data_IF_802280914952
#
_entry.id   IF_802280914952
#
_cell.length_a   1.000
_cell.length_b   1.000
_cell.length_c   1.000
_cell.angle_alpha   90.00
_cell.angle_beta   90.00
_cell.angle_gamma   90.00
#
_symmetry.space_group_name_H-M   'P 1'
#
loop_
_entity.id
_entity.type
_entity.pdbx_description
1 polymer ?
#
# COMPACT_ATOMS: atom_id res chain seq x y z
N UNK A 1 23.93 -3.45 0.21
CA UNK A 1 23.57 -4.30 0.65
C UNK A 1 23.61 -5.91 -0.04
N UNK A 2 24.03 -7.21 0.50
CA UNK A 2 23.92 -8.29 0.10
C UNK A 2 22.52 -9.15 0.91
N UNK A 3 21.53 -9.31 0.11
CA UNK A 3 20.46 -9.86 0.96
C UNK A 3 20.32 -11.50 0.51
N UNK A 4 20.05 -12.47 1.66
CA UNK A 4 20.37 -13.94 1.21
C UNK A 4 18.63 -14.39 1.34
N UNK A 5 18.38 -15.76 0.67
CA UNK A 5 16.81 -16.47 0.64
C UNK A 5 16.63 -16.65 2.21
N UNK A 6 17.49 -16.91 3.42
CA UNK A 6 17.50 -17.01 4.45
C UNK A 6 16.66 -15.55 5.43
N UNK A 7 17.43 -14.76 5.23
CA UNK A 7 16.71 -13.65 5.68
C UNK A 7 15.65 -12.95 5.17
N UNK A 8 15.57 -13.11 3.59
CA UNK A 8 13.88 -12.87 3.14
C UNK A 8 12.96 -13.60 3.97
N UNK A 9 13.33 -14.76 4.04
CA UNK A 9 12.27 -15.50 4.55
C UNK A 9 11.67 -15.05 6.52
N UNK A 10 13.44 -14.69 7.08
CA UNK A 10 13.07 -14.91 8.58
C UNK A 10 12.64 -13.25 8.88
N UNK A 11 12.35 -12.52 7.91
CA UNK A 11 12.26 -11.40 7.80
C UNK A 11 10.23 -10.98 7.92
N UNK A 12 10.14 -11.94 6.85
CA UNK A 12 8.64 -11.90 6.38
C UNK A 12 8.20 -12.65 7.35
N UNK A 13 8.46 -13.84 7.62
CA UNK A 13 8.50 -14.60 9.31
C UNK A 13 7.87 -13.81 10.64
N UNK A 14 8.34 -12.81 10.94
CA UNK A 14 9.05 -11.45 11.97
C UNK A 14 8.00 -11.07 11.97
N UNK A 15 7.28 -10.76 10.64
CA UNK A 15 6.33 -8.95 10.69
C UNK A 15 4.87 -9.94 11.46
N UNK A 16 4.06 -8.72 11.83
CA UNK A 16 3.23 -8.71 12.24
C UNK A 16 1.67 -9.53 11.28
N UNK A 17 1.16 -10.56 12.04
CA UNK A 17 0.64 -11.36 10.78
C UNK A 17 -1.14 -10.28 11.09
N UNK A 18 -2.13 -10.85 10.02
CA UNK A 18 -2.86 -10.10 9.87
C UNK A 18 -4.16 -9.82 11.25
N UNK A 19 -3.73 -10.78 12.39
CA UNK A 19 -4.96 -10.58 14.07
C UNK A 19 -3.72 -9.63 14.19
N UNK A 20 -3.12 -8.96 14.06
CA UNK A 20 -2.21 -7.77 14.42
C UNK A 20 -1.70 -6.65 13.74
N UNK A 21 -2.49 -6.62 12.45
CA UNK A 21 -2.82 -5.35 11.86
C UNK A 21 -4.03 -4.73 11.27
N UNK A 22 -3.78 -3.48 10.77
CA UNK A 22 -5.59 -3.21 10.72
C UNK A 22 -4.77 -2.32 8.84
N UNK A 23 -5.97 -2.69 7.82
CA UNK A 23 -5.73 -2.10 6.79
C UNK A 23 -6.05 -1.13 5.75
N UNK A 24 -5.48 -0.44 5.88
CA UNK A 24 -6.17 1.37 5.19
C UNK A 24 -6.04 1.04 3.30
N UNK A 25 -7.37 1.21 2.65
CA UNK A 25 -7.19 1.60 1.40
C UNK A 25 -7.71 2.76 0.53
N UNK A 26 -6.82 3.13 -0.24
CA UNK A 26 -7.30 4.48 -1.28
C UNK A 26 -6.32 4.72 -2.39
N UNK A 27 -6.94 5.34 -3.07
CA UNK A 27 -6.27 5.93 -4.19
C UNK A 27 -5.89 7.15 -4.64
N UNK A 28 -4.88 7.22 -5.16
CA UNK A 28 -4.41 8.51 -5.30
C UNK A 28 -3.43 8.83 -6.56
N UNK A 29 -4.10 8.74 -7.64
CA UNK A 29 -3.10 8.37 -8.73
C UNK A 29 -2.58 7.22 -9.26
N UNK A 30 -1.71 6.94 -9.48
CA UNK A 30 -0.82 5.37 -10.42
C UNK A 30 -0.25 4.87 -9.00
N UNK A 31 -0.68 3.84 -9.06
CA UNK A 31 -0.30 2.74 -7.27
C UNK A 31 0.67 2.85 -6.92
N UNK A 32 2.29 2.76 -8.30
CA UNK A 32 3.50 2.63 -8.25
C UNK A 32 4.18 3.52 -7.59
N UNK A 33 4.01 4.63 -7.23
CA UNK A 33 4.24 5.91 -6.28
C UNK A 33 4.02 5.48 -4.73
N UNK A 34 2.18 5.54 -4.56
CA UNK A 34 2.08 5.18 -3.38
C UNK A 34 2.57 3.56 -2.82
N UNK A 35 2.47 2.53 -3.49
CA UNK A 35 3.19 1.77 -3.20
C UNK A 35 4.57 1.04 -2.43
N UNK A 36 5.38 1.95 -3.22
CA UNK A 36 6.78 2.14 -2.69
C UNK A 36 7.01 3.43 -1.94
N UNK A 37 5.94 4.40 -1.74
CA UNK A 37 5.64 5.38 -0.42
C UNK A 37 5.19 4.68 0.65
N UNK A 38 4.21 4.08 0.55
CA UNK A 38 4.04 3.49 2.24
C UNK A 38 4.69 2.26 2.29
N UNK A 39 5.30 1.48 1.39
CA UNK A 39 6.38 0.21 1.42
C UNK A 39 7.58 1.00 2.61
N UNK A 40 7.76 2.27 2.90
CA UNK A 40 8.88 2.66 3.41
C UNK A 40 8.76 3.39 4.62
N UNK A 41 7.33 3.73 4.60
CA UNK A 41 7.00 4.07 6.57
C UNK A 41 7.39 3.14 7.63
N UNK A 42 8.04 3.45 8.39
CA UNK A 42 7.61 2.11 9.68
C UNK A 42 6.46 2.28 10.67
N UNK A 43 6.57 0.82 10.57
CA UNK A 43 4.85 0.31 11.15
C UNK A 43 3.82 0.25 9.78
N UNK A 44 4.41 0.49 8.93
CA UNK A 44 3.37 -0.03 7.37
C UNK A 44 4.48 -2.15 7.46
N UNK A 45 3.48 -3.30 7.10
CA UNK A 45 3.98 -4.01 7.22
C UNK A 45 4.03 -4.89 5.83
N UNK A 46 2.68 -4.05 4.84
CA UNK A 46 2.60 -4.94 3.78
C UNK A 46 1.85 -4.00 2.36
N UNK A 47 2.06 -3.83 1.77
CA UNK A 47 1.64 -3.21 0.87
C UNK A 47 1.02 -4.09 -0.70
N UNK A 48 0.00 -3.68 -1.16
CA UNK A 48 -0.49 -4.56 -2.05
C UNK A 48 -1.34 -3.34 -3.15
N UNK A 49 -0.66 -3.43 -4.46
CA UNK A 49 -1.62 -2.70 -5.56
C UNK A 49 -2.60 -3.31 -6.35
N UNK A 50 -3.73 -2.48 -6.57
CA UNK A 50 -4.98 -2.99 -6.75
C UNK A 50 -6.11 -2.06 -7.58
N UNK A 51 -7.41 -2.74 -7.72
CA UNK A 51 -8.49 -2.02 -8.60
C UNK A 51 -9.73 -2.09 -7.66
N UNK A 52 -10.56 -1.09 -6.87
CA UNK A 52 -11.60 -0.98 -6.41
C UNK A 52 -11.77 -0.03 -6.25
N UNK A 53 -13.11 0.97 -5.73
CA UNK A 53 -14.21 1.96 -5.99
C UNK A 53 -15.17 1.70 -7.39
N UNK A 54 -15.21 0.72 -7.77
CA UNK A 54 -16.21 0.14 -9.10
C UNK A 54 -17.16 -0.85 -8.86
N UNK A 55 -17.88 -1.13 -9.83
CA UNK A 55 -18.70 -2.32 -9.45
C UNK A 55 -18.72 -3.35 -10.73
N UNK A 56 -17.32 -3.43 -11.65
CA UNK A 56 -17.41 -4.17 -12.54
C UNK A 56 -16.50 -5.23 -11.74
N UNK A 57 -16.85 -7.04 -11.99
CA UNK A 57 -16.68 -7.92 -11.45
C UNK A 57 -15.28 -8.40 -12.27
N UNK A 58 -13.82 -8.48 -11.31
CA UNK A 58 -12.20 -9.27 -11.78
C UNK A 58 -11.82 -8.31 -12.84
N UNK A 59 -11.28 -6.78 -12.35
CA UNK A 59 -11.19 -5.83 -13.33
C UNK A 59 -9.61 -6.28 -13.12
N UNK A 60 -9.15 -5.67 -14.22
CA UNK A 60 -7.28 -5.73 -15.19
C UNK A 60 -7.10 -4.80 -15.52
N UNK A 61 -5.71 -4.55 -15.62
CA UNK A 61 -5.13 -3.57 -16.65
C UNK A 61 -5.76 -3.05 -17.53
N UNK A 62 -6.14 -3.25 -18.49
CA UNK A 62 -6.67 -3.27 -19.34
C UNK A 62 -7.92 -3.11 -19.64
N UNK A 63 -9.31 -3.61 -18.56
CA UNK A 63 -10.45 -3.60 -18.63
C UNK A 63 -10.55 -3.45 -16.93
N UNK A 64 -10.31 -2.06 -16.17
CA UNK A 64 -10.82 -1.50 -14.94
C UNK A 64 -12.56 -1.22 -15.21
N UNK A 65 -12.79 -0.92 -15.70
CA UNK A 65 -14.62 -0.45 -15.94
C UNK A 65 -14.83 0.65 -14.88
N UNK A 66 -15.86 0.97 -13.78
CA UNK A 66 -15.51 2.06 -13.04
C UNK A 66 -14.43 2.08 -11.99
N UNK A 67 -13.76 1.52 -11.66
CA UNK A 67 -12.83 0.79 -10.61
C UNK A 67 -11.86 2.02 -11.06
N UNK A 68 -10.73 2.83 -9.54
CA UNK A 68 -9.88 3.08 -9.79
C UNK A 68 -8.67 2.61 -9.33
N UNK A 69 -7.16 2.94 -9.13
CA UNK A 69 -5.96 2.26 -8.91
C UNK A 69 -5.88 2.39 -7.48
N UNK A 70 -5.73 1.56 -6.68
CA UNK A 70 -5.37 1.59 -5.01
C UNK A 70 -4.55 1.10 -4.79
N UNK A 71 -4.16 1.26 -3.58
CA UNK A 71 -3.22 0.50 -2.88
C UNK A 71 -3.77 0.11 -1.35
N UNK A 72 -3.81 -1.12 -0.71
CA UNK A 72 -4.02 -1.71 0.53
C UNK A 72 -2.06 -1.52 1.07
N UNK A 73 -2.55 -0.92 2.50
CA UNK A 73 -1.78 -0.68 3.43
C UNK A 73 -1.97 -1.96 4.29
N UNK A 74 -1.20 -2.92 4.92
CA UNK A 74 -1.59 -3.45 6.22
C UNK A 74 -0.83 -2.63 7.09
N UNK A 75 -1.09 -2.21 8.45
CA UNK A 75 -0.30 -1.29 9.33
C UNK A 75 -0.49 -1.74 10.64
N UNK A 76 1.07 -1.86 11.44
CA UNK A 76 0.91 -2.36 13.17
C UNK A 76 0.12 -1.08 13.60
N UNK A 77 -1.14 -1.09 14.55
CA UNK A 77 -1.71 0.36 14.90
C UNK A 77 -0.96 0.49 16.30
N UNK A 78 -0.15 -0.31 16.37
CA UNK A 78 0.77 -0.34 18.09
C UNK A 78 2.29 1.03 17.32
N UNK A 79 2.71 0.97 16.50
CA UNK A 79 3.80 1.77 15.49
C UNK A 79 3.19 2.68 15.05
N UNK A 80 2.10 2.92 14.42
CA UNK A 80 1.70 4.09 12.99
C UNK A 80 0.11 3.60 13.16
N UNK A 81 -0.91 4.86 13.60
CA UNK A 81 -2.15 5.18 13.78
C UNK A 81 -2.86 5.20 11.89
N UNK A 82 -4.25 4.98 12.23
CA UNK A 82 -5.00 4.87 10.91
C UNK A 82 -4.65 6.78 10.38
N UNK A 83 -4.90 7.55 11.41
CA UNK A 83 -4.85 9.38 11.72
C UNK A 83 -3.27 9.25 10.57
N UNK A 84 -1.99 8.79 10.76
CA UNK A 84 -0.90 9.14 10.35
C UNK A 84 -0.64 8.47 8.81
N UNK A 85 -1.27 7.33 8.98
CA UNK A 85 -1.86 7.08 7.10
C UNK A 85 -2.33 7.94 6.46
N UNK A 86 -3.86 8.52 7.03
CA UNK A 86 -4.25 9.61 6.33
C UNK A 86 -3.56 10.80 6.45
N UNK A 87 -2.73 11.04 6.63
CA UNK A 87 -1.73 12.12 7.25
C UNK A 87 -1.14 12.31 5.54
N UNK A 88 -0.15 11.10 5.76
CA UNK A 88 0.80 10.61 4.21
C UNK A 88 -0.50 10.72 3.13
N UNK A 89 -2.00 9.94 3.17
CA UNK A 89 -2.23 10.25 2.01
C UNK A 89 -2.79 11.64 1.82
N UNK A 90 -3.98 12.58 2.60
CA UNK A 90 -3.96 13.54 2.22
C UNK A 90 -3.05 14.56 1.71
N UNK A 91 -1.98 14.62 2.14
CA UNK A 91 -0.25 15.39 1.80
C UNK A 91 0.00 14.87 0.21
N UNK A 92 -0.18 13.56 -0.14
CA UNK A 92 -0.04 12.99 -1.64
C UNK A 92 -0.92 14.21 -2.80
N UNK A 93 -1.55 14.28 -2.33
CA UNK A 93 -3.13 15.13 -3.51
C UNK A 93 -3.45 16.16 -2.88
N UNK A 94 -4.34 17.46 -3.68
CA UNK A 94 -4.97 18.70 -3.31
C UNK A 94 -6.46 17.77 -3.15
N UNK A 95 -7.14 17.12 -1.74
CA UNK A 95 -8.24 16.91 -1.78
C UNK A 95 -9.28 17.66 -2.35
N UNK A 96 -9.31 19.11 -3.07
CA UNK A 96 -10.35 19.31 -3.94
C UNK A 96 -10.38 19.67 -5.10
N UNK A 97 -9.61 18.86 -5.81
CA UNK A 97 -9.34 18.17 -7.17
C UNK A 97 -9.38 16.81 -7.33
N UNK A 98 -9.58 16.47 -8.40
CA UNK A 98 -9.74 15.05 -9.33
C UNK A 98 -9.61 14.72 -10.43
N UNK A 99 -8.84 13.89 -10.60
CA UNK A 99 -8.54 13.32 -11.90
C UNK A 99 -9.64 13.17 -12.85
N UNK A 100 -9.77 13.87 -14.22
CA UNK A 100 -10.50 13.61 -15.34
C UNK A 100 -10.85 11.83 -15.17
N UNK A 101 -9.29 10.95 -14.94
CA UNK A 101 -9.46 9.75 -15.74
C UNK A 101 -9.99 8.83 -14.44
N UNK A 102 -10.55 8.06 -14.75
CA UNK A 102 -11.25 7.28 -13.59
C UNK A 102 -10.46 6.16 -13.17
N UNK A 103 -9.23 5.52 -13.78
CA UNK A 103 -8.20 4.77 -13.41
C UNK A 103 -6.97 5.42 -12.58
N UNK A 104 -7.56 6.98 -11.92
CA UNK A 104 -6.31 7.75 -11.17
C UNK A 104 -6.75 8.44 -10.29
N UNK A 105 -8.38 8.39 -10.15
CA UNK A 105 -9.50 9.13 -8.93
C UNK A 105 -8.86 8.91 -7.46
N UNK A 106 -8.49 10.27 -6.99
CA UNK A 106 -8.23 10.20 -5.47
C UNK A 106 -9.72 9.59 -4.70
N UNK A 107 -9.52 8.38 -4.10
CA UNK A 107 -10.91 7.71 -2.55
C UNK A 107 -9.82 7.29 -1.97
N UNK A 108 -10.59 7.41 -0.38
CA UNK A 108 -10.79 6.91 0.47
C UNK A 108 -11.94 5.65 0.56
N UNK A 109 -11.23 4.32 0.62
CA UNK A 109 -12.25 3.27 0.69
C UNK A 109 -12.46 2.83 2.57
N UNK A 110 -13.08 2.97 2.96
CA UNK A 110 -13.31 2.69 4.27
C UNK A 110 -14.03 1.66 4.37
N UNK A 111 -13.40 0.49 5.04
CA UNK A 111 -13.69 -0.74 5.73
C UNK A 111 -14.95 -1.19 6.39
N UNK A 112 -14.31 -0.41 7.97
CA UNK A 112 -14.87 -0.19 9.30
C UNK A 112 -15.70 1.00 9.66
N UNK A 113 -16.76 0.97 10.79
CA UNK A 113 -16.83 2.17 10.72
C UNK A 113 -16.33 3.05 11.72
N UNK A 114 -15.04 2.69 12.49
CA UNK A 114 -14.08 3.15 13.02
C UNK A 114 -13.16 4.16 12.72
N UNK A 115 -12.88 3.60 11.11
CA UNK A 115 -12.06 3.97 10.12
C UNK A 115 -13.29 5.37 9.42
N UNK A 116 -14.25 5.45 9.41
CA UNK A 116 -15.52 6.08 9.10
C UNK A 116 -15.41 7.67 9.85
N UNK A 117 -15.32 7.10 10.91
CA UNK A 117 -15.11 8.03 12.11
C UNK A 117 -14.07 8.96 12.48
N UNK A 118 -12.72 8.14 12.34
CA UNK A 118 -11.42 8.76 11.92
C UNK A 118 -11.03 9.62 10.80
N UNK A 119 -11.53 9.08 10.00
CA UNK A 119 -11.71 10.24 8.29
C UNK A 119 -12.24 11.54 8.90
N UNK A 120 -13.35 11.50 9.16
CA UNK A 120 -14.44 12.85 9.49
C UNK A 120 -13.70 13.58 10.57
N UNK A 121 -13.38 12.80 11.85
CA UNK A 121 -12.74 13.68 12.40
C UNK A 121 -11.03 14.29 11.60
N UNK A 122 -10.93 13.66 11.27
CA UNK A 122 -9.43 13.75 10.18
C UNK A 122 -9.54 15.13 9.76
N UNK A 123 -10.60 15.35 8.92
CA UNK A 123 -11.20 16.35 7.90
C UNK A 123 -11.51 17.30 8.97
N UNK A 124 -12.33 17.21 9.77
CA UNK A 124 -12.59 18.14 10.60
C UNK A 124 -12.15 19.19 11.38
N UNK A 125 -10.79 18.13 11.82
CA UNK A 125 -9.48 18.94 12.34
C UNK A 125 -8.99 19.94 11.19
N UNK A 126 -9.77 19.75 10.44
CA UNK A 126 -8.49 20.51 8.86
C UNK A 126 -9.65 21.58 8.27
N UNK A 127 -10.71 21.33 8.92
CA UNK A 127 -11.81 22.08 8.22
C UNK A 127 -12.12 22.00 7.49
N UNK A 128 -12.54 20.93 6.90
CA UNK A 128 -12.91 20.03 5.45
C UNK A 128 -14.11 18.95 6.25
N UNK A 129 -15.03 18.95 5.56
CA UNK A 129 -16.00 17.52 5.38
C UNK A 129 -16.02 16.52 3.95
N UNK A 130 -16.22 15.19 4.32
CA UNK A 130 -16.19 14.33 3.23
C UNK A 130 -16.77 14.87 2.03
N UNK A 131 -18.31 15.34 2.73
CA UNK A 131 -18.92 15.88 1.76
C UNK A 131 -18.79 16.94 0.59
N UNK A 132 -17.37 17.71 1.46
CA UNK A 132 -16.94 19.15 0.92
C UNK A 132 -15.32 19.23 0.29
N UNK A 133 -15.44 17.74 -0.23
CA UNK A 133 -13.82 18.12 -0.78
C UNK A 133 -14.46 16.85 -1.95
N UNK A 134 -13.02 16.95 -3.26
CA UNK A 134 -13.59 16.35 -4.36
C UNK A 134 -12.69 14.84 -4.25
N UNK A 135 -12.08 14.70 -3.42
CA UNK A 135 -11.84 13.14 -3.12
C UNK A 135 -13.41 12.20 -2.64
N UNK A 136 -13.15 11.16 -3.69
CA UNK A 136 -14.48 10.35 -3.02
C UNK A 136 -14.33 9.65 -1.54
N UNK A 137 -15.20 9.62 -0.62
CA UNK A 137 -14.90 8.78 0.34
C UNK A 137 -16.38 7.83 0.58
N UNK A 138 -16.09 7.12 0.50
CA UNK A 138 -16.59 5.51 0.11
C UNK A 138 -16.44 3.98 1.22
N UNK A 139 -17.71 3.39 1.11
CA UNK A 139 -17.53 2.29 1.65
C UNK A 139 -16.51 0.92 0.82
N UNK A 140 -15.78 0.34 1.19
CA UNK A 140 -14.71 -0.63 0.50
C UNK A 140 -16.02 -1.88 0.45
N UNK A 141 -16.46 -2.05 -0.94
CA UNK A 141 -17.20 -3.16 -1.52
C UNK A 141 -16.41 -4.51 -1.57
N UNK A 142 -15.42 -4.59 -2.39
CA UNK A 142 -13.93 -5.31 -2.92
C UNK A 142 -13.25 -4.79 -2.84
N UNK A 143 -11.85 -5.49 -2.75
CA UNK A 143 -10.40 -5.20 -3.39
C UNK A 143 -10.46 -5.95 -4.32
N UNK A 144 -9.81 -5.84 -5.48
CA UNK A 144 -9.06 -6.83 -6.19
C UNK A 144 -7.56 -6.78 -6.96
N UNK A 145 -7.02 -7.47 -6.29
CA UNK A 145 -5.34 -7.34 -6.47
C UNK A 145 -4.69 -7.13 -8.17
N UNK A 146 -4.15 -6.43 -8.34
CA UNK A 146 -3.84 -6.14 -9.65
C UNK A 146 -2.82 -6.94 -9.91
N UNK A 147 -2.08 -7.17 -11.16
CA UNK A 147 -1.22 -8.63 -11.90
C UNK A 147 -0.03 -8.58 -11.10
N UNK A 148 0.56 -9.52 -10.94
CA UNK A 148 2.02 -9.75 -10.22
C UNK A 148 2.98 -8.66 -11.24
N UNK A 149 3.27 -8.06 -11.81
CA UNK A 149 3.68 -7.29 -12.48
C UNK A 149 3.69 -5.70 -11.95
N UNK A 150 2.86 -5.76 -11.42
CA UNK A 150 2.35 -4.16 -11.24
C UNK A 150 2.95 -4.29 -9.96
N UNK A 151 2.87 -5.02 -8.88
CA UNK A 151 3.42 -5.31 -7.62
C UNK A 151 4.82 -4.89 -7.18
N UNK A 152 5.22 -4.29 -6.32
CA UNK A 152 6.56 -3.91 -6.25
C UNK A 152 7.34 -3.67 -6.94
N UNK A 153 6.68 -2.58 -8.11
CA UNK A 153 7.15 -2.42 -9.37
C UNK A 153 8.73 -1.59 -9.16
N UNK A 154 8.80 -1.06 -8.18
CA UNK A 154 10.51 -0.42 -8.18
C UNK A 154 11.30 -1.95 -7.74
N UNK A 155 11.42 -2.55 -6.94
CA UNK A 155 11.78 -3.56 -6.40
C UNK A 155 11.99 -4.27 -8.08
N UNK A 156 11.09 -4.78 -8.37
CA UNK A 156 11.46 -5.63 -9.85
C UNK A 156 12.62 -4.95 -10.51
N UNK A 157 12.94 -3.94 -10.60
CA UNK A 157 13.87 -2.89 -11.67
C UNK A 157 15.49 -3.59 -11.12
N UNK A 158 15.61 -3.74 -9.93
CA UNK A 158 16.77 -4.00 -9.24
C UNK A 158 16.81 -5.61 -9.10
N UNK A 159 17.64 -6.38 -9.86
CA UNK A 159 17.92 -7.52 -9.75
C UNK A 159 18.43 -8.20 -8.78
N UNK A 160 19.81 -7.58 -8.12
CA UNK A 160 20.07 -8.01 -6.70
C UNK A 160 19.59 -7.89 -5.58
N UNK A 161 18.33 -7.05 -5.72
CA UNK A 161 17.27 -7.23 -4.43
C UNK A 161 16.25 -8.51 -4.47
N UNK A 162 15.81 -8.85 -5.94
CA UNK A 162 14.56 -9.14 -6.43
C UNK A 162 14.97 -10.77 -6.56
N UNK A 163 16.49 -11.53 -6.57
CA UNK A 163 16.92 -12.63 -7.21
C UNK A 163 16.87 -13.62 -5.58
N UNK A 164 16.72 -13.19 -4.53
CA UNK A 164 17.05 -13.73 -3.55
C UNK A 164 15.75 -13.80 -2.77
N UNK A 165 14.70 -13.35 -3.74
CA UNK A 165 12.65 -13.82 -3.35
C UNK A 165 12.83 -15.33 -4.29
N UNK A 166 13.35 -15.22 -5.32
CA UNK A 166 13.40 -16.07 -6.51
C UNK A 166 13.62 -17.27 -5.87
N UNK A 167 15.69 -17.44 -5.13
CA UNK A 167 15.83 -18.40 -4.52
C UNK A 167 15.19 -18.93 -3.39
N UNK A 168 14.42 -17.96 -2.31
CA UNK A 168 14.05 -18.20 -1.46
C UNK A 168 12.11 -19.16 -1.74
N UNK A 169 12.06 -19.03 -3.10
CA UNK A 169 11.13 -19.84 -3.73
C UNK A 169 9.46 -18.82 -4.27
N UNK A 170 9.36 -17.46 -3.76
CA UNK A 170 8.56 -16.73 -3.89
C UNK A 170 8.41 -16.78 -5.11
N UNK A 171 6.58 -17.11 -5.09
CA UNK A 171 6.04 -17.12 -6.35
C UNK A 171 5.49 -15.75 -6.20
N UNK A 172 4.43 -14.74 -7.36
CA UNK A 172 4.27 -13.35 -7.58
C UNK A 172 3.32 -13.22 -6.31
N UNK A 173 1.93 -14.00 -6.11
CA UNK A 173 1.34 -13.78 -4.78
C UNK A 173 2.35 -13.86 -3.61
N UNK A 174 3.09 -14.40 -3.26
CA UNK A 174 4.11 -14.64 -1.87
C UNK A 174 4.67 -13.16 -2.36
N UNK A 175 5.60 -12.65 -3.30
CA UNK A 175 6.03 -11.14 -3.49
C UNK A 175 5.30 -10.32 -3.10
N UNK A 176 4.00 -10.39 -3.62
CA UNK A 176 3.35 -9.24 -3.30
C UNK A 176 2.83 -9.30 -1.82
N UNK A 177 2.34 -10.72 -1.08
CA UNK A 177 2.56 -10.58 0.45
C UNK A 177 3.47 -10.26 1.48
N UNK A 178 5.12 -10.41 0.42
CA UNK A 178 5.59 -10.00 1.44
C UNK A 178 6.37 -8.34 2.31
N UNK A 179 6.48 -8.40 3.33
CA UNK A 179 6.57 -7.28 4.24
C UNK A 179 8.14 -6.63 3.04
N UNK A 180 8.88 -7.16 3.64
CA UNK A 180 10.40 -6.77 3.10
C UNK A 180 10.40 -6.51 1.64
N UNK A 181 9.47 -7.14 0.89
CA UNK A 181 9.88 -6.44 -0.55
C UNK A 181 8.89 -5.20 -0.33
N UNK A 182 8.05 -4.71 0.38
CA UNK A 182 7.42 -3.78 0.68
C UNK A 182 8.55 -2.56 1.10
N UNK A 183 9.24 -2.78 1.99
CA UNK A 183 10.04 -1.83 2.51
C UNK A 183 11.36 -1.99 1.21
N UNK A 184 11.42 -2.74 0.76
CA UNK A 184 12.61 -2.65 -0.45
C UNK A 184 12.05 -1.74 -1.29
N UNK A 185 10.74 -1.90 -1.85
CA UNK A 185 10.17 -1.28 -3.12
C UNK A 185 10.24 -0.11 -2.38
N UNK A 186 10.23 0.54 -1.54
CA UNK A 186 10.47 2.21 -0.94
C UNK A 186 11.62 2.13 -0.90
N UNK A 187 12.62 1.47 -0.66
CA UNK A 187 14.17 1.89 -1.00
C UNK A 187 14.44 2.10 -2.02
N UNK A 188 14.01 1.35 -3.36
CA UNK A 188 14.76 1.12 -4.21
C UNK A 188 13.76 2.52 -5.09
N UNK A 189 12.84 3.02 -4.50
CA UNK A 189 12.04 4.12 -4.93
C UNK A 189 13.08 5.82 -4.71
N UNK A 190 14.09 5.00 -3.70
CA UNK A 190 14.35 6.30 -3.01
C UNK A 190 14.13 6.92 -1.47
N UNK A 191 13.14 6.20 -0.79
CA UNK A 191 12.61 6.48 0.16
C UNK A 191 13.70 6.02 1.30
N UNK A 192 13.34 7.02 2.31
CA UNK A 192 14.36 6.33 3.54
C UNK A 192 13.81 5.00 3.92
N UNK A 193 14.53 3.96 4.41
CA UNK A 193 14.26 2.60 5.18
C UNK A 193 15.46 2.25 5.67
N UNK A 194 15.04 2.07 6.85
CA UNK A 194 16.16 1.27 7.89
C UNK A 194 16.30 -0.53 7.81
N UNK A 195 16.16 -1.06 6.46
CA UNK A 195 15.78 -2.57 6.28
C UNK A 195 16.91 -3.14 6.38
N UNK A 196 18.50 -2.19 6.27
CA UNK A 196 19.64 -2.83 6.49
C UNK A 196 19.84 -3.33 8.07
N UNK A 197 18.92 -2.16 8.88
CA UNK A 197 19.28 -2.50 10.92
C UNK A 197 18.38 -3.64 11.28
N UNK A 198 17.39 -4.10 10.40
CA UNK A 198 15.88 -4.98 10.62
C UNK A 198 16.51 -6.67 10.17
N UNK A 199 17.11 -6.47 8.83
CA UNK A 199 17.36 -7.73 8.69
C UNK A 199 18.15 -8.54 9.11
N UNK A 200 18.03 -9.72 10.16
CA UNK A 200 18.61 -10.54 10.69
C UNK A 200 19.72 -10.75 10.47
N UNK A 201 20.67 -11.00 11.19
CA UNK A 201 22.14 -11.11 10.78
C UNK A 201 22.08 -12.72 10.17
N UNK A 202 23.08 -12.08 9.25
CA UNK A 202 23.81 -13.19 7.87
C UNK A 202 24.23 -14.03 8.74
N UNK A 203 23.68 -15.79 8.18
CA UNK A 203 24.02 -16.89 8.41
C UNK A 203 25.85 -17.30 8.17
#
# INVERSE_FOLDING_TARGET
MELTRTQVREYDRRAADAGETETATFGVGCFWGPDAQFGAVEGVVRTRAGYAGGTKRDPTYHSLGDHTEVVQVDFDPETISYRDVLERVFAAHDPRRQSRKTQYQNVVLVERAAQREALDEFLSARGLTADGIDTRVERLSRFSPAEDYHQKYRLRSASSLIEPFDAAGYDGAELRESPLAAKLNGYVAGHDVNVAEELPAPE
#
